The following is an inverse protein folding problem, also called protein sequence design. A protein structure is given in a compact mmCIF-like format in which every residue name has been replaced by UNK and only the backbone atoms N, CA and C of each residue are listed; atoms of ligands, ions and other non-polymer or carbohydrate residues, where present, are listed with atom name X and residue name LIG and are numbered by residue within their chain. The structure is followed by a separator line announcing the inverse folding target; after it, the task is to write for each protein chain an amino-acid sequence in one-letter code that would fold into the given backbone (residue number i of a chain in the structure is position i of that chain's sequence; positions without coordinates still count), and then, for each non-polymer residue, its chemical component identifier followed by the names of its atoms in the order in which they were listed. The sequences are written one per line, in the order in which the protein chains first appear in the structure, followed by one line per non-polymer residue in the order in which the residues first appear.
data_IF_125018604362
#
_entry.id   IF_125018604362
#
_cell.length_a   1.000
_cell.length_b   1.000
_cell.length_c   1.000
_cell.angle_alpha   90.00
_cell.angle_beta   90.00
_cell.angle_gamma   90.00
#
_symmetry.space_group_name_H-M   'P 1'
#
loop_
_entity.id
_entity.type
_entity.pdbx_description
1 polymer ?
#
# COMPACT_ATOMS: atom_id res chain seq x y z
N UNK A 1 31.60 -58.81 8.81
CA UNK A 1 30.42 -58.45 8.13
C UNK A 1 29.64 -57.61 9.13
N UNK A 2 30.23 -57.49 10.54
CA UNK A 2 29.88 -56.15 11.70
C UNK A 2 30.67 -55.00 11.23
N UNK A 3 31.49 -55.04 11.06
CA UNK A 3 32.23 -53.52 10.91
C UNK A 3 31.83 -53.26 9.67
N UNK A 4 31.41 -53.31 8.12
CA UNK A 4 31.26 -52.66 7.75
C UNK A 4 29.75 -52.12 7.26
N UNK A 5 29.01 -52.30 8.11
CA UNK A 5 27.62 -52.48 8.54
C UNK A 5 27.12 -50.76 9.78
N UNK A 6 28.52 -50.58 10.55
CA UNK A 6 28.51 -49.57 11.07
C UNK A 6 29.06 -48.33 10.47
N UNK A 7 29.82 -48.49 9.29
CA UNK A 7 30.65 -47.51 8.37
C UNK A 7 29.34 -46.75 7.39
N UNK A 8 28.55 -47.86 7.15
CA UNK A 8 27.66 -47.48 5.95
C UNK A 8 26.15 -46.88 7.24
N UNK A 9 25.95 -46.84 8.22
CA UNK A 9 25.28 -46.39 8.94
C UNK A 9 25.34 -44.38 9.58
N UNK A 10 26.67 -44.93 9.64
CA UNK A 10 27.50 -43.42 10.05
C UNK A 10 27.41 -42.25 8.70
N UNK A 11 28.31 -42.84 7.73
CA UNK A 11 27.94 -42.16 6.69
C UNK A 11 26.49 -41.53 6.02
N UNK A 12 25.37 -42.18 6.08
CA UNK A 12 23.80 -42.18 5.92
C UNK A 12 23.29 -41.02 6.94
N UNK A 13 23.99 -41.00 7.95
CA UNK A 13 23.54 -40.07 9.16
C UNK A 13 23.98 -38.81 8.88
N UNK A 14 25.33 -38.74 8.70
CA UNK A 14 26.02 -37.50 8.43
C UNK A 14 25.14 -37.16 6.94
N UNK A 15 24.62 -37.64 6.21
CA UNK A 15 23.88 -36.87 4.98
C UNK A 15 22.88 -36.59 5.41
N UNK A 16 22.33 -37.20 6.38
CA UNK A 16 20.49 -36.55 6.49
C UNK A 16 20.93 -35.48 7.61
N UNK A 17 22.27 -34.83 8.09
CA UNK A 17 22.64 -34.32 9.09
C UNK A 17 22.94 -32.29 8.43
N UNK A 18 23.32 -32.79 7.13
CA UNK A 18 23.70 -31.35 6.00
C UNK A 18 22.49 -31.32 5.28
N UNK A 19 21.48 -32.07 4.91
CA UNK A 19 20.39 -30.99 4.43
C UNK A 19 19.06 -29.91 5.04
N UNK A 20 19.75 -30.09 6.37
CA UNK A 20 18.41 -30.03 7.36
C UNK A 20 19.27 -28.14 7.75
N UNK A 21 20.53 -27.73 7.51
CA UNK A 21 20.93 -26.50 7.87
C UNK A 21 21.01 -25.40 6.92
N UNK A 22 19.95 -25.31 5.67
CA UNK A 22 19.94 -24.23 4.39
C UNK A 22 18.82 -23.56 5.65
N UNK A 23 18.52 -23.22 6.39
CA UNK A 23 17.41 -22.19 6.41
C UNK A 23 18.32 -21.00 6.77
N UNK A 24 18.00 -20.29 5.38
CA UNK A 24 18.39 -19.15 5.42
C UNK A 24 18.04 -18.00 6.69
N UNK A 25 19.01 -17.57 7.27
CA UNK A 25 18.46 -17.48 8.60
C UNK A 25 18.10 -15.61 8.09
N UNK A 26 16.87 -15.58 7.85
CA UNK A 26 15.91 -14.30 7.70
C UNK A 26 16.39 -13.30 9.25
N UNK A 27 16.81 -12.24 8.47
CA UNK A 27 17.35 -11.36 9.88
C UNK A 27 16.16 -10.91 10.51
N UNK A 28 15.47 -10.69 11.07
CA UNK A 28 14.14 -10.43 12.46
C UNK A 28 13.91 -9.29 11.98
N UNK A 29 14.68 -8.15 11.29
CA UNK A 29 14.50 -6.68 10.83
C UNK A 29 13.65 -6.91 9.95
N UNK A 30 13.42 -8.00 9.11
CA UNK A 30 12.65 -7.37 7.82
C UNK A 30 11.80 -8.50 7.76
N UNK A 31 10.90 -9.02 8.87
CA UNK A 31 10.25 -9.98 8.66
C UNK A 31 8.77 -9.02 8.85
N UNK A 32 8.14 -9.34 7.77
CA UNK A 32 7.13 -8.61 7.79
C UNK A 32 5.69 -9.90 7.64
N UNK A 33 4.50 -8.97 7.42
CA UNK A 33 3.58 -10.15 7.29
C UNK A 33 3.64 -11.12 6.32
N UNK A 34 3.25 -12.42 7.10
CA UNK A 34 3.22 -13.49 6.10
C UNK A 34 2.39 -13.48 4.48
N UNK A 35 3.36 -13.60 3.68
CA UNK A 35 2.83 -13.78 2.27
C UNK A 35 3.10 -14.82 1.79
N UNK A 36 2.74 -15.53 1.24
CA UNK A 36 3.46 -17.24 0.72
C UNK A 36 4.07 -17.15 -0.71
N UNK A 37 5.04 -17.44 -0.77
CA UNK A 37 6.60 -17.08 -1.26
C UNK A 37 7.30 -15.90 -1.40
N UNK A 38 6.94 -14.93 -0.29
CA UNK A 38 7.47 -13.57 -0.01
C UNK A 38 7.61 -13.59 1.22
N UNK A 39 8.56 -14.30 1.71
CA UNK A 39 8.78 -14.59 3.51
C UNK A 39 9.40 -13.33 4.37
N UNK A 40 10.11 -13.15 3.30
CA UNK A 40 11.23 -12.28 3.50
C UNK A 40 11.33 -11.16 2.45
N UNK A 41 9.80 -10.72 1.78
CA UNK A 41 9.97 -9.66 1.18
C UNK A 41 9.71 -8.15 1.96
N UNK A 42 10.54 -7.87 2.29
CA UNK A 42 10.09 -6.41 3.31
C UNK A 42 8.98 -5.24 2.07
N UNK A 43 9.43 -4.98 1.12
CA UNK A 43 9.44 -4.34 0.03
C UNK A 43 7.71 -4.53 -0.33
N UNK A 44 7.07 -5.84 -0.45
CA UNK A 44 6.00 -6.51 -1.09
C UNK A 44 5.04 -6.65 0.17
N UNK A 45 5.58 -7.04 1.05
CA UNK A 45 4.64 -7.17 2.20
C UNK A 45 4.91 -6.11 3.55
N UNK A 46 3.77 -5.64 4.07
CA UNK A 46 3.65 -4.68 4.76
C UNK A 46 4.09 -5.42 6.77
N UNK A 47 4.64 -4.13 6.92
CA UNK A 47 5.47 -4.86 8.53
C UNK A 47 4.38 -4.16 9.36
N UNK A 48 4.62 -4.69 11.13
CA UNK A 48 4.00 -4.05 11.60
C UNK A 48 4.38 -2.82 11.77
N UNK A 49 3.77 -1.60 11.70
CA UNK A 49 4.03 -0.28 11.65
C UNK A 49 4.53 0.13 13.16
N UNK A 50 4.32 -0.66 14.33
CA UNK A 50 4.59 -0.46 15.73
C UNK A 50 6.24 -1.02 16.03
N UNK A 51 6.79 -1.68 14.97
CA UNK A 51 8.00 -2.23 15.26
C UNK A 51 9.14 -0.78 14.64
N UNK A 52 9.18 -0.04 15.68
CA UNK A 52 9.95 0.69 14.86
C UNK A 52 11.20 1.15 14.55
N UNK A 53 11.76 0.16 15.16
CA UNK A 53 12.87 -0.24 14.93
C UNK A 53 13.59 -0.72 13.58
N UNK A 54 12.37 -1.74 12.77
CA UNK A 54 12.41 -2.27 11.60
C UNK A 54 12.00 -1.67 11.02
N UNK A 55 10.86 -0.67 10.98
CA UNK A 55 10.16 0.25 9.87
C UNK A 55 11.65 1.39 9.81
N UNK A 56 12.26 1.55 10.30
CA UNK A 56 13.22 2.74 10.64
C UNK A 56 14.38 1.96 9.81
N UNK A 57 14.66 0.68 10.10
CA UNK A 57 15.95 0.11 9.29
C UNK A 57 15.33 0.17 7.70
N UNK A 58 14.43 -0.06 7.43
CA UNK A 58 13.82 -0.21 6.22
C UNK A 58 14.21 1.01 5.68
N UNK A 59 13.19 2.17 6.54
CA UNK A 59 13.31 3.70 5.71
C UNK A 59 14.50 4.30 5.20
N UNK A 60 16.00 3.75 6.29
CA UNK A 60 17.16 4.26 6.07
C UNK A 60 17.71 3.46 4.56
N UNK A 61 17.13 2.44 4.81
CA UNK A 61 18.16 1.28 3.76
C UNK A 61 18.22 2.27 2.80
N UNK A 62 19.45 2.19 1.88
CA UNK A 62 20.00 2.35 0.75
C UNK A 62 19.06 1.60 0.07
N UNK A 63 18.57 2.16 -1.56
CA UNK A 63 17.98 1.79 -2.85
C UNK A 63 18.76 1.51 -4.25
N UNK A 64 18.22 0.49 -4.74
CA UNK A 64 18.70 -0.06 -5.76
C UNK A 64 17.58 0.75 -6.95
N UNK A 65 18.06 1.98 -8.09
CA UNK A 65 17.18 2.38 -8.79
C UNK A 65 18.16 2.24 -10.38
N UNK A 66 16.95 2.34 -11.14
CA UNK A 66 16.93 2.60 -12.78
C UNK A 66 17.83 4.07 -12.95
N UNK A 67 19.03 4.03 -13.35
CA UNK A 67 19.87 5.37 -13.87
C UNK A 67 18.97 5.56 -15.40
N UNK A 68 18.26 6.28 -15.03
CA UNK A 68 17.12 7.18 -16.08
C UNK A 68 16.49 8.17 -15.73
N UNK A 69 15.51 9.17 -16.56
CA UNK A 69 15.06 10.65 -15.71
C UNK A 69 14.07 10.06 -14.91
N UNK A 70 13.71 11.28 -14.33
CA UNK A 70 12.73 11.08 -13.36
C UNK A 70 11.55 10.86 -13.67
N UNK A 71 10.83 11.16 -14.76
CA UNK A 71 9.69 10.65 -15.58
C UNK A 71 9.65 9.40 -16.39
N UNK A 72 11.09 9.26 -16.58
CA UNK A 72 11.28 8.00 -18.28
C UNK A 72 10.75 6.41 -17.60
N UNK A 73 10.10 5.72 -18.02
CA UNK A 73 9.71 4.48 -17.96
C UNK A 73 10.71 3.43 -18.33
N UNK A 74 11.45 2.68 -17.19
CA UNK A 74 11.95 1.57 -18.20
C UNK A 74 11.38 0.05 -18.20
N UNK A 75 11.41 -0.67 -19.13
CA UNK A 75 10.47 -1.73 -19.68
C UNK A 75 11.05 -2.63 -18.47
N UNK A 76 10.56 -3.53 -18.03
CA UNK A 76 10.84 -5.23 -17.39
C UNK A 76 10.53 -6.19 -18.65
N UNK A 77 11.48 -6.63 -18.44
CA UNK A 77 10.86 -8.45 -19.75
C UNK A 77 11.45 -9.35 -19.10
N UNK A 78 10.41 -10.54 -19.96
CA UNK A 78 10.42 -11.72 -19.20
C UNK A 78 11.48 -12.49 -19.06
N UNK A 79 12.76 -12.13 -20.05
CA UNK A 79 13.83 -12.89 -20.34
C UNK A 79 15.31 -11.75 -20.90
N UNK A 80 16.04 -12.52 -20.40
CA UNK A 80 17.59 -11.25 -20.67
C UNK A 80 17.68 -10.81 -21.78
N UNK A 81 16.73 -10.23 -22.86
CA UNK A 81 16.99 -10.06 -24.01
C UNK A 81 15.29 -8.98 -24.64
N UNK A 82 16.04 -7.73 -24.99
CA UNK A 82 14.89 -6.84 -25.37
C UNK A 82 13.75 -7.39 -26.36
N UNK A 83 13.43 -8.30 -26.81
CA UNK A 83 12.70 -8.74 -28.34
C UNK A 83 11.67 -9.79 -27.38
N UNK A 84 11.95 -10.33 -25.75
CA UNK A 84 10.95 -11.06 -25.14
C UNK A 84 9.73 -10.30 -24.16
N UNK A 85 8.86 -10.54 -24.02
CA UNK A 85 7.70 -10.06 -23.50
C UNK A 85 8.13 -9.08 -22.56
N UNK A 86 6.91 -7.91 -22.54
CA UNK A 86 7.73 -7.22 -21.58
C UNK A 86 6.20 -6.82 -20.69
N UNK A 87 7.02 -7.12 -19.29
CA UNK A 87 6.19 -7.52 -18.19
C UNK A 87 5.14 -6.41 -17.66
N UNK A 88 6.24 -5.07 -17.59
CA UNK A 88 6.10 -4.19 -17.03
C UNK A 88 7.01 -2.62 -16.95
N UNK A 89 6.66 -1.57 -16.27
CA UNK A 89 7.48 -0.25 -16.20
C UNK A 89 7.95 -0.51 -14.95
N UNK A 90 9.42 0.46 -14.95
CA UNK A 90 9.98 0.98 -13.76
C UNK A 90 10.37 2.61 -14.03
N UNK A 91 10.08 3.37 -13.07
CA UNK A 91 10.12 4.78 -12.98
C UNK A 91 11.66 4.69 -12.81
N UNK A 92 12.08 5.80 -13.74
CA UNK A 92 13.45 5.90 -13.02
C UNK A 92 14.15 6.69 -12.10
N UNK A 93 14.98 6.78 -11.74
CA UNK A 93 15.56 7.90 -10.92
C UNK A 93 15.09 7.45 -8.71
N UNK A 94 13.16 6.86 -8.93
CA UNK A 94 13.19 7.05 -8.27
C UNK A 94 12.62 6.12 -7.71
N UNK A 95 11.96 5.05 -7.77
CA UNK A 95 11.12 3.68 -8.02
C UNK A 95 12.60 2.59 -7.74
N UNK A 96 12.54 1.90 -6.59
CA UNK A 96 13.63 0.92 -5.99
C UNK A 96 13.17 -0.22 -6.83
N UNK A 97 14.19 -0.99 -7.02
CA UNK A 97 14.00 -2.30 -7.85
C UNK A 97 14.88 -3.40 -6.72
N UNK A 98 14.41 -4.46 -6.97
CA UNK A 98 15.68 -5.28 -5.53
C UNK A 98 16.01 -6.73 -6.64
N UNK A 99 17.07 -6.61 -6.58
CA UNK A 99 17.67 -7.49 -7.33
C UNK A 99 18.53 -8.36 -6.94
N UNK A 100 17.28 -9.25 -6.99
CA UNK A 100 17.69 -11.14 -6.96
C UNK A 100 18.54 -11.45 -7.73
N UNK A 101 19.45 -11.41 -8.94
CA UNK A 101 20.40 -11.90 -9.64
C UNK A 101 20.81 -11.00 -10.36
N UNK A 102 22.08 -11.00 -11.06
CA UNK A 102 23.12 -10.95 -12.10
C UNK A 102 23.81 -11.51 -13.02
N UNK A 103 22.99 -11.45 -13.71
CA UNK A 103 23.62 -12.97 -14.52
C UNK A 103 25.28 -11.96 -15.62
N UNK A 104 26.01 -13.16 -16.41
CA UNK A 104 26.94 -12.46 -16.83
C UNK A 104 27.04 -11.69 -18.47
N UNK A 105 25.68 -11.89 -18.86
CA UNK A 105 25.41 -11.11 -20.01
C UNK A 105 24.71 -9.78 -19.84
N UNK A 106 25.07 -9.38 -18.91
CA UNK A 106 24.99 -7.69 -18.47
C UNK A 106 23.31 -7.60 -17.94
N UNK A 107 22.53 -8.52 -17.85
CA UNK A 107 21.05 -8.39 -17.59
C UNK A 107 20.81 -8.97 -16.06
N UNK A 108 19.87 -7.81 -15.19
CA UNK A 108 19.59 -8.50 -13.51
C UNK A 108 18.33 -8.76 -13.50
N UNK A 109 17.74 -9.84 -12.74
CA UNK A 109 16.61 -10.44 -12.65
C UNK A 109 16.16 -9.49 -11.04
N UNK A 110 15.17 -8.54 -11.43
CA UNK A 110 14.64 -7.60 -10.09
C UNK A 110 13.46 -8.71 -10.51
N UNK A 111 13.01 -7.64 -8.63
CA UNK A 111 11.45 -7.49 -8.61
C UNK A 111 10.85 -6.50 -7.97
N UNK A 112 9.93 -5.55 -8.69
CA UNK A 112 9.34 -4.10 -8.41
C UNK A 112 8.08 -4.63 -8.16
N UNK A 113 7.22 -3.37 -7.94
CA UNK A 113 5.63 -3.27 -8.62
C UNK A 113 5.97 -2.06 -10.23
N UNK A 114 5.34 -2.63 -10.76
CA UNK A 114 4.72 -1.92 -12.00
C UNK A 114 4.52 -0.88 -12.25
N UNK A 115 5.33 0.36 -12.23
CA UNK A 115 4.35 2.09 -12.29
C UNK A 115 3.88 1.88 -13.61
N UNK A 116 3.16 1.57 -14.39
CA UNK A 116 2.22 1.80 -15.73
C UNK A 116 1.54 2.99 -15.17
N UNK A 117 0.85 3.65 -16.55
CA UNK A 117 0.21 4.92 -16.42
C UNK A 117 -0.26 4.80 -17.57
N UNK A 118 -1.45 5.37 -17.34
CA UNK A 118 -2.55 5.69 -18.68
C UNK A 118 -1.78 5.85 -20.48
N UNK A 119 -1.24 6.39 -20.02
CA UNK A 119 -0.03 6.59 -21.27
C UNK A 119 1.15 5.59 -21.44
N UNK A 120 1.20 5.02 -20.48
CA UNK A 120 2.93 3.28 -20.79
C UNK A 120 2.28 2.24 -21.75
N UNK A 121 3.42 2.30 -22.80
CA UNK A 121 3.45 1.38 -23.60
C UNK A 121 3.21 -0.21 -23.00
N UNK A 122 3.45 -0.54 -21.61
CA UNK A 122 3.19 -1.28 -21.29
C UNK A 122 1.82 -1.47 -20.06
N UNK A 123 0.77 -1.99 -20.32
CA UNK A 123 -0.32 -1.82 -19.57
C UNK A 123 -0.25 -2.83 -18.13
N UNK A 124 0.26 -2.46 -17.11
CA UNK A 124 0.52 -3.60 -16.15
C UNK A 124 0.50 -2.61 -14.89
N UNK A 125 -0.84 -2.48 -14.15
CA UNK A 125 -1.33 -1.45 -13.54
C UNK A 125 -0.75 -1.68 -12.06
N UNK A 126 -0.04 -1.50 -11.36
CA UNK A 126 1.02 -1.41 -9.79
C UNK A 126 1.14 -2.82 -9.89
N UNK A 127 0.77 -4.07 -10.38
CA UNK A 127 1.35 -5.54 -10.32
C UNK A 127 2.89 -5.87 -10.22
N UNK A 128 2.53 -6.29 -8.86
CA UNK A 128 4.19 -6.92 -8.62
C UNK A 128 5.04 -7.66 -9.56
N UNK A 129 5.49 -7.39 -10.12
CA UNK A 129 6.55 -8.19 -11.30
C UNK A 129 7.99 -8.47 -10.88
N UNK A 130 8.32 -9.96 -11.42
CA UNK A 130 9.72 -10.34 -11.56
C UNK A 130 10.00 -10.23 -12.68
N UNK A 131 11.30 -9.41 -12.99
CA UNK A 131 12.06 -9.58 -14.76
C UNK A 131 13.26 -9.23 -14.93
N UNK A 132 13.69 -9.01 -16.28
CA UNK A 132 14.91 -8.71 -15.96
C UNK A 132 14.92 -7.34 -16.65
N UNK A 133 16.19 -6.59 -16.52
CA UNK A 133 16.48 -4.76 -16.43
C UNK A 133 18.17 -5.36 -16.77
N UNK A 134 18.47 -4.07 -17.78
CA UNK A 134 20.01 -4.12 -18.08
C UNK A 134 20.65 -4.03 -16.44
N UNK A 135 21.43 -4.51 -16.28
CA UNK A 135 22.81 -4.37 -14.84
C UNK A 135 23.37 -2.97 -14.91
N UNK A 136 23.53 -2.83 -16.07
CA UNK A 136 24.74 -1.44 -16.46
C UNK A 136 23.60 -0.51 -16.15
N UNK A 137 22.08 -0.22 -15.80
CA UNK A 137 21.55 0.86 -15.44
C UNK A 137 20.96 0.98 -14.28
N UNK A 138 21.49 -0.17 -13.62
CA UNK A 138 20.93 -0.47 -11.81
C UNK A 138 22.01 0.68 -11.11
N UNK A 139 21.86 1.72 -10.50
CA UNK A 139 22.57 2.17 -9.63
C UNK A 139 21.88 2.45 -8.39
N UNK A 140 22.93 2.11 -6.90
CA UNK A 140 22.25 2.19 -5.81
C UNK A 140 22.81 3.85 -5.12
N UNK A 141 21.44 3.95 -4.48
CA UNK A 141 21.27 5.44 -3.84
C UNK A 141 21.45 5.29 -2.23
N UNK A 142 22.16 6.13 -1.48
CA UNK A 142 21.74 6.36 -0.63
C UNK A 142 20.35 7.13 -0.34
N UNK A 143 19.86 7.12 0.73
CA UNK A 143 18.55 7.89 0.76
C UNK A 143 18.57 8.53 2.49
N UNK A 144 17.59 10.11 2.64
CA UNK A 144 18.32 10.88 3.86
C UNK A 144 17.43 9.51 4.79
N UNK A 145 18.85 9.99 5.87
CA UNK A 145 18.58 9.48 6.99
C UNK A 145 17.47 10.17 8.04
N UNK A 146 17.51 11.70 8.01
CA UNK A 146 16.84 12.18 8.76
C UNK A 146 15.30 11.90 9.33
N UNK A 147 14.43 11.77 7.96
CA UNK A 147 12.54 11.17 8.00
C UNK A 147 12.67 10.25 6.66
N UNK A 148 12.10 9.38 7.20
CA UNK A 148 11.12 8.41 5.94
C UNK A 148 9.40 8.48 6.59
N UNK A 149 9.24 8.08 5.26
CA UNK A 149 7.45 7.95 4.87
C UNK A 149 7.02 6.76 4.63
N UNK A 150 5.94 6.43 5.01
CA UNK A 150 5.68 5.21 5.19
C UNK A 150 3.68 5.51 4.36
N UNK A 151 3.22 5.01 3.13
CA UNK A 151 1.89 5.27 3.02
C UNK A 151 1.19 3.77 3.32
N UNK A 152 0.21 3.62 4.20
CA UNK A 152 -0.59 2.32 4.34
C UNK A 152 -1.83 3.06 3.35
N UNK A 153 -2.21 2.27 1.78
CA UNK A 153 -3.10 1.91 1.65
C UNK A 153 -4.55 1.56 2.01
N UNK A 154 -4.85 0.58 2.88
CA UNK A 154 -5.66 -0.12 3.43
C UNK A 154 -6.33 0.66 4.59
N UNK A 155 -5.17 1.25 5.60
CA UNK A 155 -5.97 2.15 6.34
C UNK A 155 -5.94 4.04 5.82
N UNK A 156 -5.81 4.36 4.72
CA UNK A 156 -5.55 5.39 4.30
C UNK A 156 -4.55 6.32 5.23
N UNK A 157 -3.43 6.16 5.84
CA UNK A 157 -2.34 6.03 6.71
C UNK A 157 -1.31 6.95 6.17
N UNK A 158 -0.87 8.26 6.45
CA UNK A 158 0.72 8.17 6.34
C UNK A 158 1.32 8.67 7.96
N UNK A 159 2.42 7.48 7.88
CA UNK A 159 3.02 7.43 9.04
C UNK A 159 4.37 8.06 8.54
N UNK A 160 4.79 9.01 9.90
CA UNK A 160 6.02 9.65 9.65
C UNK A 160 6.85 9.46 10.32
N UNK A 161 7.77 9.21 9.92
CA UNK A 161 9.62 8.66 10.87
C UNK A 161 9.99 9.76 10.86
N UNK A 162 11.06 9.80 12.47
CA UNK A 162 11.94 10.67 12.65
C UNK A 162 12.94 9.76 13.83
N UNK A 163 14.18 9.77 13.27
CA UNK A 163 15.22 9.43 14.55
C UNK A 163 14.87 7.96 15.10
N UNK A 164 14.29 7.43 14.27
CA UNK A 164 13.71 5.67 14.61
C UNK A 164 12.55 5.82 15.10
N UNK A 165 11.58 6.69 15.27
CA UNK A 165 10.58 6.87 16.00
C UNK A 165 9.33 7.26 15.12
N UNK A 166 8.05 6.59 15.01
CA UNK A 166 7.06 6.91 14.69
C UNK A 166 7.05 8.47 15.77
N UNK A 167 6.90 9.49 14.46
CA UNK A 167 6.17 11.08 14.72
C UNK A 167 5.21 11.26 14.94
N UNK A 168 4.64 11.14 14.09
CA UNK A 168 3.51 11.06 13.56
C UNK A 168 2.81 10.35 12.38
N UNK A 169 1.23 10.36 12.98
CA UNK A 169 0.54 10.12 11.47
C UNK A 169 -0.82 10.71 10.88
N UNK A 170 -0.67 10.60 9.40
CA UNK A 170 -2.00 11.82 8.97
C UNK A 170 -2.87 11.04 8.06
N UNK A 171 -4.40 11.73 7.83
CA UNK A 171 -5.02 11.44 7.14
C UNK A 171 -4.56 11.78 5.62
N UNK A 172 -4.45 10.69 5.20
CA UNK A 172 -4.80 10.92 3.55
C UNK A 172 -5.71 10.28 2.52
N UNK A 173 -5.12 10.13 1.18
CA UNK A 173 -6.00 9.82 0.19
C UNK A 173 -6.23 9.04 -1.06
N UNK A 174 -5.60 8.27 -1.16
CA UNK A 174 -4.41 7.44 -2.20
C UNK A 174 -5.23 7.81 -3.39
N UNK A 175 -5.06 6.86 -4.78
CA UNK A 175 -5.69 6.29 -6.22
C UNK A 175 -6.72 5.94 -6.12
N UNK A 176 -8.14 6.22 -6.78
CA UNK A 176 -9.14 5.10 -6.81
C UNK A 176 -9.28 4.51 -7.66
N UNK A 177 -8.77 3.12 -7.14
CA UNK A 177 -9.05 1.81 -8.35
C UNK A 177 -10.58 1.48 -8.86
N UNK A 178 -10.64 1.76 -10.24
CA UNK A 178 -11.93 0.85 -10.75
C UNK A 178 -11.72 0.31 -11.95
N UNK A 179 -12.59 -0.49 -11.92
CA UNK A 179 -12.36 -1.34 -13.58
C UNK A 179 -12.71 -0.61 -15.00
N UNK A 180 -12.75 0.95 -14.59
CA UNK A 180 -12.87 1.41 -15.79
C UNK A 180 -11.54 2.47 -16.01
N UNK A 181 -10.68 2.78 -14.58
CA UNK A 181 -9.72 3.81 -14.69
C UNK A 181 -8.38 2.61 -13.59
N UNK A 182 -8.65 1.78 -13.77
CA UNK A 182 -7.27 1.00 -13.11
C UNK A 182 -5.50 1.56 -13.21
N UNK A 183 -5.43 2.33 -14.22
CA UNK A 183 -4.26 3.10 -13.73
C UNK A 183 -4.23 4.38 -12.83
N UNK A 184 -5.67 4.74 -12.16
CA UNK A 184 -5.24 5.79 -11.24
C UNK A 184 -5.02 5.20 -9.77
N UNK A 185 -4.87 4.15 -9.56
CA UNK A 185 -4.41 3.19 -8.36
C UNK A 185 -2.81 3.72 -7.82
N UNK A 186 -2.57 4.21 -7.00
CA UNK A 186 -1.17 4.93 -6.20
C UNK A 186 -0.19 3.76 -6.42
N UNK A 187 0.74 3.65 -6.97
CA UNK A 187 1.84 2.88 -7.35
C UNK A 187 2.21 2.28 -5.62
N UNK A 188 2.46 0.85 -5.65
CA UNK A 188 3.08 0.32 -4.21
C UNK A 188 4.54 0.63 -4.51
N UNK A 189 5.20 -0.07 -3.13
CA UNK A 189 6.49 -0.47 -3.43
C UNK A 189 7.30 1.03 -2.95
N UNK A 190 8.29 0.41 -3.26
CA UNK A 190 9.83 1.87 -2.56
C UNK A 190 10.00 2.86 -3.62
N UNK A 191 10.07 4.41 -2.99
CA UNK A 191 10.09 4.94 -3.54
C UNK A 191 11.42 5.89 -2.61
N UNK A 192 11.60 7.25 -3.34
CA UNK A 192 12.11 8.27 -2.96
C UNK A 192 11.84 9.27 -3.59
N UNK A 193 11.54 10.90 -2.26
CA UNK A 193 11.51 11.87 -3.04
C UNK A 193 12.13 12.27 -4.12
N UNK A 194 12.01 12.85 -5.30
CA UNK A 194 12.73 12.93 -6.26
C UNK A 194 12.56 14.65 -6.88
N UNK A 195 12.10 15.10 -6.23
CA UNK A 195 11.62 16.63 -6.64
C UNK A 195 10.72 17.34 -6.31
N UNK A 196 10.68 18.94 -5.95
CA UNK A 196 9.05 19.72 -5.45
C UNK A 196 8.87 20.58 -6.66
N UNK A 197 7.82 19.99 -7.10
CA UNK A 197 6.86 20.23 -7.65
C UNK A 197 6.46 21.79 -7.72
N UNK A 198 5.98 22.13 -6.28
CA UNK A 198 5.10 23.31 -5.76
C UNK A 198 3.99 23.15 -5.91
N UNK A 199 2.94 24.05 -6.44
CA UNK A 199 2.04 24.16 -6.50
C UNK A 199 1.71 23.69 -8.36
N UNK A 200 0.39 22.78 -8.45
CA UNK A 200 0.13 22.53 -10.08
C UNK A 200 -1.37 22.04 -10.22
N UNK A 201 -1.69 22.27 -11.42
CA UNK A 201 -3.00 22.05 -11.44
C UNK A 201 -3.41 20.75 -11.81
N UNK A 202 -4.50 19.76 -11.56
CA UNK A 202 -4.98 18.83 -11.80
C UNK A 202 -7.06 19.11 -12.40
N UNK A 203 -6.91 19.29 -13.82
CA UNK A 203 -8.01 19.66 -14.26
C UNK A 203 -8.49 20.94 -13.52
N UNK A 204 -9.42 21.40 -12.84
CA UNK A 204 -10.43 22.28 -12.13
C UNK A 204 -9.94 22.44 -11.10
N UNK A 205 -8.72 21.43 -10.45
CA UNK A 205 -8.30 21.47 -8.94
C UNK A 205 -7.34 21.90 -8.85
N UNK A 206 -6.73 22.75 -8.31
CA UNK A 206 -5.39 23.25 -7.58
C UNK A 206 -4.77 22.22 -6.76
N UNK A 207 -3.64 22.04 -6.91
CA UNK A 207 -2.89 20.73 -5.94
C UNK A 207 -1.85 22.32 -5.42
N UNK A 208 -1.58 22.07 -3.95
CA UNK A 208 -0.53 22.66 -3.39
C UNK A 208 0.66 21.99 -2.79
N UNK A 209 1.74 22.31 -3.28
CA UNK A 209 3.08 21.60 -2.35
C UNK A 209 3.59 20.37 -2.87
N UNK A 210 3.38 20.00 -4.07
CA UNK A 210 3.55 18.80 -4.68
C UNK A 210 5.41 18.47 -4.66
N UNK A 211 5.39 16.95 -3.80
CA UNK A 211 6.74 15.88 -3.79
C UNK A 211 6.57 15.05 -4.60
N UNK A 212 6.88 15.04 -5.74
CA UNK A 212 7.50 14.11 -6.75
C UNK A 212 7.93 12.83 -5.87
N UNK A 213 7.27 11.79 -5.93
CA UNK A 213 8.23 10.46 -5.40
C UNK A 213 8.32 9.40 -6.63
N UNK A 214 7.31 9.48 -7.63
CA UNK A 214 7.03 8.41 -8.86
C UNK A 214 6.62 9.67 -9.84
N UNK A 215 7.00 9.16 -11.25
CA UNK A 215 6.34 9.78 -12.46
C UNK A 215 5.58 10.85 -12.53
N UNK A 216 4.14 9.92 -12.26
CA UNK A 216 3.26 11.11 -12.39
C UNK A 216 2.62 11.06 -10.87
N UNK A 217 3.03 10.49 -9.81
CA UNK A 217 2.30 10.29 -8.74
C UNK A 217 3.38 11.05 -8.01
N UNK A 218 2.54 11.81 -6.81
CA UNK A 218 3.04 13.15 -6.20
C UNK A 218 1.94 13.15 -4.61
N UNK A 219 2.98 13.41 -3.59
CA UNK A 219 2.47 13.39 -2.29
C UNK A 219 2.16 15.21 -2.02
N UNK A 220 1.03 15.79 -1.89
CA UNK A 220 0.70 17.10 -1.82
C UNK A 220 -0.69 17.60 -0.99
N UNK A 221 -1.02 18.91 -0.80
CA UNK A 221 -1.97 18.85 0.33
C UNK A 221 -3.46 18.78 -0.06
N UNK A 222 -4.26 18.28 0.12
CA UNK A 222 -5.96 17.70 -0.34
C UNK A 222 -6.44 19.15 -1.05
N UNK A 223 -6.74 18.96 -2.09
CA UNK A 223 -6.72 19.70 -3.59
C UNK A 223 -7.97 20.98 -3.22
N UNK A 224 -8.10 21.80 -3.80
CA UNK A 224 -8.97 22.89 -3.63
C UNK A 224 -9.03 23.33 -5.08
N UNK A 225 -10.38 24.04 -4.69
CA UNK A 225 -10.61 25.35 -6.22
C UNK A 225 -10.54 26.50 -5.83
N UNK A 226 -11.64 27.10 -6.16
CA UNK A 226 -11.43 28.83 -6.09
C UNK A 226 -12.78 29.04 -5.49
N UNK A 227 -13.45 29.82 -4.68
CA UNK A 227 -14.32 30.31 -4.96
C UNK A 227 -14.27 31.72 -6.08
N UNK A 228 -16.05 32.46 -6.10
CA UNK A 228 -15.82 33.66 -6.37
C UNK A 228 -14.84 34.75 -5.96
N UNK A 229 -14.69 34.74 -5.09
CA UNK A 229 -14.04 35.54 -4.18
C UNK A 229 -11.99 35.65 -4.06
N UNK A 230 -12.08 34.61 -5.07
CA UNK A 230 -10.68 33.98 -4.69
C UNK A 230 -10.19 33.45 -3.73
N UNK A 231 -10.67 32.97 -2.74
CA UNK A 231 -10.43 32.00 -1.42
C UNK A 231 -10.22 30.65 -1.62
N UNK A 232 -9.66 29.95 -1.22
CA UNK A 232 -9.85 28.68 -1.15
C UNK A 232 -11.10 27.95 -1.01
N UNK A 233 -11.38 26.88 -1.61
CA UNK A 233 -12.32 25.68 -1.08
C UNK A 233 -12.06 24.26 -1.11
N UNK A 234 -12.61 23.94 -0.31
CA UNK A 234 -12.05 22.52 0.51
C UNK A 234 -13.40 21.68 0.58
N UNK A 235 -14.52 22.31 0.50
CA UNK A 235 -15.58 21.65 0.68
C UNK A 235 -15.90 20.33 -0.42
N UNK A 236 -15.28 20.28 -1.61
CA UNK A 236 -15.40 18.70 -1.87
C UNK A 236 -14.33 17.76 -1.93
N UNK A 237 -13.57 17.97 -1.60
CA UNK A 237 -12.20 17.30 -1.80
C UNK A 237 -11.57 16.73 -0.11
N UNK A 238 -11.95 17.54 0.32
CA UNK A 238 -11.42 17.12 1.92
C UNK A 238 -12.36 16.57 2.83
N UNK A 239 -13.77 16.11 2.66
CA UNK A 239 -14.15 14.78 3.51
C UNK A 239 -13.54 13.52 2.62
N UNK A 240 -13.16 13.54 1.40
CA UNK A 240 -12.18 12.19 1.10
C UNK A 240 -11.10 11.65 1.20
N UNK A 241 -10.46 12.90 2.46
CA UNK A 241 -9.60 12.40 3.06
C UNK A 241 -9.97 11.09 4.31
N UNK A 242 -9.34 9.85 4.70
CA UNK A 242 -9.37 8.74 4.68
C UNK A 242 -10.29 7.32 3.62
N UNK A 243 -9.90 7.97 2.47
CA UNK A 243 -10.33 7.39 1.42
C UNK A 243 -9.70 7.15 0.03
N UNK A 244 -10.71 6.59 -0.43
CA UNK A 244 -9.21 6.61 -2.03
C UNK A 244 -10.08 7.46 -3.25
N UNK A 245 -9.61 8.33 -3.35
CA UNK A 245 -10.11 9.15 -4.44
C UNK A 245 -9.64 10.45 -5.35
N UNK A 246 -8.31 9.67 -5.33
CA UNK A 246 -6.89 10.30 -6.53
C UNK A 246 -7.04 9.69 -7.99
N UNK A 247 -6.37 10.36 -8.64
CA UNK A 247 -5.98 9.51 -9.93
C UNK A 247 -4.51 8.97 -9.64
N UNK A 248 -3.87 8.39 -8.39
CA UNK A 248 -2.78 8.03 -8.63
C UNK A 248 -1.85 9.68 -7.28
N UNK A 249 -2.01 10.40 -7.23
CA UNK A 249 -0.97 11.18 -6.04
C UNK A 249 -1.42 10.51 -4.81
N UNK A 250 -1.21 11.39 -3.60
CA UNK A 250 -1.63 11.10 -2.28
C UNK A 250 -1.40 12.59 -1.67
N UNK A 251 -3.02 12.66 -1.30
CA UNK A 251 -3.59 13.77 -1.17
C UNK A 251 -3.58 13.85 0.51
N UNK A 252 -3.10 15.04 1.33
CA UNK A 252 -2.35 14.82 2.63
C UNK A 252 -2.99 15.92 3.29
N UNK A 253 -3.58 15.90 4.59
CA UNK A 253 -4.35 16.70 4.96
C UNK A 253 -3.89 18.22 5.41
N UNK A 254 -4.54 19.12 5.04
CA UNK A 254 -4.01 20.20 5.62
C UNK A 254 -4.24 21.00 6.81
N UNK A 255 -5.09 20.66 7.72
CA UNK A 255 -5.41 21.48 8.75
C UNK A 255 -4.31 20.45 9.92
N UNK A 256 -3.52 20.91 10.67
CA UNK A 256 -2.20 20.34 11.64
C UNK A 256 -3.09 19.46 12.49
N UNK A 257 -2.64 18.06 13.09
CA UNK A 257 -2.98 16.94 13.97
C UNK A 257 -2.12 17.68 15.16
N UNK A 258 -2.74 16.94 15.84
CA UNK A 258 -2.41 16.93 17.83
C UNK A 258 -0.49 17.03 17.59
N UNK A 259 0.22 16.51 16.55
CA UNK A 259 1.40 17.08 16.99
C UNK A 259 1.86 17.98 16.06
N UNK A 260 0.90 18.53 15.37
CA UNK A 260 1.81 20.51 14.60
C UNK A 260 1.68 19.99 13.52
N UNK A 261 1.47 18.84 12.94
CA UNK A 261 2.33 18.20 11.28
C UNK A 261 0.61 18.12 10.70
N UNK A 262 1.04 18.45 9.63
CA UNK A 262 0.58 18.90 8.11
C UNK A 262 0.88 18.70 7.11
N UNK A 263 0.29 18.86 5.61
CA UNK A 263 1.03 18.60 4.24
C UNK A 263 2.07 19.94 4.28
N UNK A 264 1.58 20.82 4.87
CA UNK A 264 2.93 22.32 4.96
C UNK A 264 4.34 21.94 5.82
N UNK A 265 3.74 22.05 6.95
CA UNK A 265 4.86 20.72 7.77
C UNK A 265 6.10 19.82 6.81
N UNK A 266 5.07 18.65 6.25
CA UNK A 266 5.86 17.91 5.27
C UNK A 266 6.71 18.72 4.18
N UNK A 267 5.67 19.32 3.71
CA UNK A 267 6.50 20.56 2.45
C UNK A 267 8.20 21.23 3.40
N UNK A 268 7.80 21.84 4.53
CA UNK A 268 8.75 22.89 4.84
C UNK A 268 10.19 21.79 5.25
N UNK A 269 9.72 20.36 5.56
CA UNK A 269 11.15 19.95 6.64
C UNK A 269 11.35 18.44 5.47
N UNK A 270 10.33 18.32 5.03
CA UNK A 270 10.36 16.78 3.89
C UNK A 270 11.81 17.09 2.88
N UNK A 271 13.07 16.57 2.77
CA UNK A 271 14.01 16.96 1.47
C UNK A 271 14.00 15.57 0.53
N UNK A 272 14.75 16.12 -0.56
CA UNK A 272 14.51 15.11 -1.79
C UNK A 272 15.10 14.04 -1.27
N UNK A 273 15.72 12.90 -1.57
CA UNK A 273 16.31 11.28 -1.04
C UNK A 273 15.81 11.36 0.13
N UNK A 274 14.36 11.45 0.81
CA UNK A 274 13.59 10.63 1.94
C UNK A 274 13.35 9.82 0.99
N UNK A 275 13.47 8.55 1.42
CA UNK A 275 12.32 7.12 1.53
C UNK A 275 11.08 7.41 1.68
N UNK A 276 9.62 6.91 0.68
CA UNK A 276 8.69 6.89 0.76
C UNK A 276 8.70 5.08 0.19
N UNK A 277 8.09 4.84 0.86
CA UNK A 277 7.19 3.41 0.71
C UNK A 277 5.57 3.45 0.89
N UNK A 278 4.71 3.04 -0.06
CA UNK A 278 3.05 2.32 -0.11
C UNK A 278 3.60 1.25 0.02
N UNK A 279 2.36 1.02 1.15
CA UNK A 279 1.75 -0.55 1.43
C UNK A 279 0.73 -0.89 0.46
N UNK A 280 1.20 -2.04 -0.15
CA UNK A 280 -0.20 -2.35 -0.61
C UNK A 280 -1.69 -3.55 0.02
N UNK A 281 -2.87 -3.29 -0.27
CA UNK A 281 -3.72 -3.58 0.67
C UNK A 281 -4.18 -4.67 -0.58
N UNK A 282 -3.44 -5.47 0.32
CA UNK A 282 -3.59 -7.07 -0.78
C UNK A 282 -4.51 -7.96 0.47
N UNK A 283 -4.66 -9.22 -0.18
CA UNK A 283 -4.81 -10.57 0.54
C UNK A 283 -4.63 -10.64 1.75
N UNK A 284 -5.06 -11.10 2.99
CA UNK A 284 -4.91 -11.25 3.94
C UNK A 284 -4.77 -10.30 5.12
N UNK A 285 -4.59 -8.80 4.16
CA UNK A 285 -4.83 -7.71 5.77
C UNK A 285 -6.22 -7.10 5.65
N UNK A 286 -6.99 -7.14 6.96
CA UNK A 286 -8.09 -6.45 7.36
C UNK A 286 -7.88 -5.55 7.97
N UNK A 287 -8.70 -4.42 8.25
CA UNK A 287 -8.63 -3.46 8.66
C UNK A 287 -10.07 -3.83 10.21
N UNK A 288 -9.12 -3.31 11.25
CA UNK A 288 -9.92 -4.06 12.79
C UNK A 288 -11.03 -3.41 12.88
N UNK A 289 -12.08 -4.05 13.02
CA UNK A 289 -13.52 -4.21 13.51
C UNK A 289 -13.36 -3.82 15.52
N UNK A 290 -13.59 -2.41 15.48
CA UNK A 290 -13.46 -1.90 16.68
C UNK A 290 -14.24 -2.33 17.89
N UNK A 291 -14.41 -2.50 18.66
CA UNK A 291 -15.38 -3.27 20.27
C UNK A 291 -16.19 -2.39 20.17
N UNK A 292 -17.49 -2.91 20.47
CA UNK A 292 -18.56 -2.09 20.40
C UNK A 292 -18.52 -0.80 21.59
N UNK A 293 -18.08 -1.07 22.32
CA UNK A 293 -17.86 -0.35 23.67
C UNK A 293 -16.59 0.65 23.49
N UNK A 294 -16.33 1.03 22.09
CA UNK A 294 -15.18 1.60 21.50
C UNK A 294 -15.94 3.29 21.56
N UNK A 295 -15.14 4.31 22.43
CA UNK A 295 -16.04 5.95 22.65
C UNK A 295 -15.56 6.07 21.20
N UNK A 296 -16.96 7.33 20.82
CA UNK A 296 -16.89 8.25 19.50
C UNK A 296 -17.19 9.35 20.23
N UNK A 297 -16.97 10.48 19.69
CA UNK A 297 -17.88 12.21 20.36
C UNK A 297 -18.02 12.34 19.29
N UNK A 298 -19.10 13.68 19.34
CA UNK A 298 -19.96 14.30 18.17
C UNK A 298 -20.39 15.28 18.93
N UNK A 299 -21.05 16.39 18.15
CA UNK A 299 -21.39 17.69 18.78
C UNK A 299 -22.89 17.27 18.79
N UNK A 300 -23.81 17.45 19.95
CA UNK A 300 -25.07 17.46 19.64
C UNK A 300 -25.92 18.63 18.93
N UNK A 301 -25.13 19.55 19.32
CA UNK A 301 -25.79 21.22 18.81
C UNK A 301 -25.25 21.34 17.42
N UNK A 302 -24.85 20.96 16.71
CA UNK A 302 -24.94 21.09 14.78
C UNK A 302 -23.19 20.37 14.59
N UNK A 303 -23.03 20.00 13.36
CA UNK A 303 -21.66 19.32 12.94
C UNK A 303 -22.49 18.04 12.32
N UNK A 304 -21.56 17.51 11.48
CA UNK A 304 -21.96 16.42 10.53
C UNK A 304 -21.09 15.30 10.96
N UNK A 305 -20.11 15.32 11.63
CA UNK A 305 -19.25 14.60 11.92
C UNK A 305 -18.89 14.03 12.92
N UNK A 306 -18.75 12.41 13.31
CA UNK A 306 -18.33 11.85 14.53
C UNK A 306 -16.79 12.01 14.56
N UNK A 307 -16.13 11.49 16.05
CA UNK A 307 -14.95 11.33 16.05
C UNK A 307 -14.32 10.57 16.79
N UNK A 308 -12.72 10.38 17.17
CA UNK A 308 -11.87 9.26 17.81
C UNK A 308 -11.34 10.11 18.93
N UNK A 309 -11.23 11.84 19.00
CA UNK A 309 -11.37 12.40 19.55
C UNK A 309 -11.72 13.76 19.90
N UNK A 310 -11.95 13.76 21.16
CA UNK A 310 -13.13 14.48 21.99
C UNK A 310 -12.61 16.20 21.31
N UNK A 311 -10.58 16.21 21.16
CA UNK A 311 -9.94 17.66 21.52
C UNK A 311 -9.84 17.61 19.46
N UNK A 312 -10.56 16.79 18.54
CA UNK A 312 -9.63 16.76 17.63
C UNK A 312 -9.59 18.21 16.40
N UNK A 313 -8.72 18.83 15.84
CA UNK A 313 -8.54 19.76 15.05
C UNK A 313 -9.72 20.02 13.65
N UNK A 314 -10.36 19.14 13.54
CA UNK A 314 -11.21 18.96 12.48
C UNK A 314 -12.81 19.66 12.80
N UNK A 315 -12.56 19.69 14.47
CA UNK A 315 -13.75 20.30 14.99
C UNK A 315 -13.97 22.03 15.31
N UNK A 316 -14.50 22.70 14.45
CA UNK A 316 -14.78 24.13 14.78
C UNK A 316 -14.30 24.52 15.79
N UNK A 317 -13.57 25.87 16.26
CA UNK A 317 -13.60 26.42 17.57
C UNK A 317 -14.37 26.72 18.17
N UNK A 318 -15.90 27.35 17.80
CA UNK A 318 -17.12 27.97 17.91
C UNK A 318 -17.66 26.94 18.81
N UNK A 319 -17.44 25.29 18.30
CA UNK A 319 -17.63 23.83 19.36
C UNK A 319 -16.99 23.60 20.00
N UNK A 320 -15.68 23.85 20.58
CA UNK A 320 -15.00 23.19 21.41
C UNK A 320 -15.11 23.89 22.56
N UNK A 321 -14.86 22.83 24.15
CA UNK A 321 -14.76 22.05 23.70
C UNK A 321 -16.23 20.78 24.10
N UNK A 322 -17.42 20.87 23.42
CA UNK A 322 -18.91 20.65 24.17
C UNK A 322 -18.84 19.42 23.03
N UNK A 323 -18.22 18.50 23.09
CA UNK A 323 -18.70 16.85 22.93
C UNK A 323 -18.98 15.94 23.83
N UNK A 324 -20.17 15.34 23.12
CA UNK A 324 -20.86 14.27 24.00
C UNK A 324 -20.29 12.95 23.45
N UNK A 325 -20.33 11.78 23.96
CA UNK A 325 -19.91 10.56 23.67
C UNK A 325 -20.91 9.40 23.69
N UNK A 326 -20.97 8.49 22.75
CA UNK A 326 -21.69 7.60 22.27
C UNK A 326 -20.42 6.07 22.20
N UNK A 327 -21.07 5.09 22.09
CA UNK A 327 -20.11 4.12 22.12
C UNK A 327 -20.15 3.32 20.67
N UNK A 328 -19.18 2.80 19.62
CA UNK A 328 -19.27 2.68 18.38
C UNK A 328 -20.41 1.46 18.18
N UNK A 329 -20.80 0.93 18.97
CA UNK A 329 -22.04 -0.24 19.19
C UNK A 329 -23.43 0.58 18.41
N UNK A 330 -23.68 1.55 19.17
CA UNK A 330 -24.42 3.30 18.69
C UNK A 330 -24.68 3.55 17.85
N UNK A 331 -23.28 3.65 16.85
CA UNK A 331 -23.45 3.78 15.64
C UNK A 331 -24.39 3.90 14.35
N UNK A 332 -25.23 2.77 14.51
CA UNK A 332 -25.95 2.27 13.63
C UNK A 332 -27.38 2.76 13.98
N UNK A 333 -27.62 3.59 15.39
CA UNK A 333 -28.69 3.36 15.85
C UNK A 333 -29.28 4.87 15.39
N UNK A 334 -30.61 5.23 15.02
CA UNK A 334 -31.11 6.33 14.29
C UNK A 334 -30.81 8.07 14.31
N UNK A 335 -30.45 7.89 16.12
CA UNK A 335 -30.39 9.23 16.38
C UNK A 335 -28.46 9.91 15.83
N UNK A 336 -27.60 8.78 15.43
CA UNK A 336 -26.47 8.78 14.84
C UNK A 336 -25.81 8.47 13.36
N UNK A 337 -27.10 8.08 12.88
CA UNK A 337 -27.36 7.74 11.39
C UNK A 337 -26.57 8.58 10.35
N UNK A 338 -27.16 10.20 10.56
CA UNK A 338 -26.68 11.28 9.61
C UNK A 338 -24.92 11.63 9.67
N UNK A 339 -24.71 10.97 11.09
CA UNK A 339 -23.10 11.33 11.38
C UNK A 339 -22.25 10.87 10.17
N UNK A 340 -21.37 11.60 9.97
CA UNK A 340 -20.46 10.73 9.04
C UNK A 340 -18.37 11.43 9.53
N UNK A 341 -17.70 10.16 9.71
CA UNK A 341 -16.59 10.09 9.78
C UNK A 341 -15.83 11.15 9.85
N UNK A 342 -15.24 11.70 10.89
CA UNK A 342 -14.30 13.03 10.80
C UNK A 342 -13.36 12.52 9.71
N UNK A 343 -12.71 13.47 8.62
CA UNK A 343 -12.04 13.29 7.77
C UNK A 343 -10.22 13.46 8.50
N UNK A 344 -9.97 13.69 9.60
CA UNK A 344 -9.24 13.85 10.37
C UNK A 344 -8.82 13.35 11.46
N UNK A 345 -9.54 13.20 12.19
CA UNK A 345 -8.19 12.23 13.36
C UNK A 345 -9.40 10.31 13.05
N UNK A 346 -9.96 10.25 12.00
CA UNK A 346 -10.39 9.06 10.91
C UNK A 346 -11.06 7.83 11.99
N UNK A 347 -12.25 8.73 12.74
CA UNK A 347 -12.48 7.46 13.32
C UNK A 347 -13.09 5.96 12.95
N UNK A 348 -13.27 4.90 13.13
CA UNK A 348 -13.77 4.20 12.71
C UNK A 348 -14.96 3.82 11.99
N UNK A 349 -14.77 3.54 10.38
CA UNK A 349 -16.02 3.40 9.85
C UNK A 349 -17.31 2.80 10.45
N UNK A 350 -18.45 3.03 9.67
CA UNK A 350 -20.11 2.07 9.92
C UNK A 350 -19.26 0.60 9.66
N UNK A 351 -19.76 -0.09 10.37
CA UNK A 351 -19.07 -2.07 10.41
C UNK A 351 -19.65 -2.58 9.06
N UNK A 352 -20.86 -2.03 8.21
CA UNK A 352 -21.25 -2.77 6.94
C UNK A 352 -20.38 -2.03 6.21
N UNK A 353 -19.57 -0.92 6.34
CA UNK A 353 -18.37 -0.18 5.36
C UNK A 353 -17.01 -0.95 5.85
N UNK A 354 -16.61 -1.92 6.87
CA UNK A 354 -15.73 -2.04 7.31
C UNK A 354 -15.67 -3.34 6.38
N UNK A 355 -16.54 -4.14 7.24
CA UNK A 355 -17.23 -5.50 6.49
C UNK A 355 -16.89 -5.56 4.62
N UNK A 356 -17.35 -5.13 4.53
CA UNK A 356 -17.00 -4.18 2.88
C UNK A 356 -15.62 -4.09 1.79
N UNK A 357 -14.65 -3.41 3.41
CA UNK A 357 -13.56 -3.61 2.74
C UNK A 357 -12.85 -4.86 3.22
N UNK A 358 -12.94 -5.28 4.21
CA UNK A 358 -12.44 -6.52 4.31
C UNK A 358 -12.99 -7.49 3.56
N UNK A 359 -14.31 -7.29 2.80
CA UNK A 359 -14.46 -8.29 1.47
C UNK A 359 -13.59 -8.43 0.37
N UNK A 360 -13.60 -7.10 0.34
CA UNK A 360 -12.81 -6.91 -1.31
C UNK A 360 -11.22 -7.56 -0.99
N UNK A 361 -10.46 -7.16 0.65
CA UNK A 361 -9.40 -7.32 0.44
C UNK A 361 -9.29 -8.78 0.21
N UNK A 362 -10.03 -9.70 1.20
CA UNK A 362 -9.96 -10.94 1.02
C UNK A 362 -10.10 -11.78 -0.47
N UNK A 363 -10.54 -10.61 -1.71
CA UNK A 363 -10.58 -11.66 -2.62
C UNK A 363 -9.57 -10.63 -3.99
N UNK A 364 -9.06 -9.77 -3.70
CA UNK A 364 -7.68 -8.87 -3.98
C UNK A 364 -6.76 -9.30 -3.29
N UNK A 365 -5.84 -10.10 -4.38
CA UNK A 365 -4.34 -10.15 -3.97
C UNK A 365 -3.28 -9.52 -5.21
N UNK A 366 -2.43 -8.69 -5.36
CA UNK A 366 -1.77 -8.08 -5.55
C UNK A 366 -0.98 -8.98 -7.11
N UNK A 367 -1.16 -9.92 -7.10
CA UNK A 367 -0.40 -11.42 -8.48
C UNK A 367 -2.22 -11.67 -8.83
N UNK A 368 -3.56 -11.68 -8.38
CA UNK A 368 -4.21 -12.20 -8.62
C UNK A 368 -5.33 -10.97 -9.72
N UNK A 369 -5.12 -9.68 -9.02
CA UNK A 369 -6.09 -8.65 -9.75
C UNK A 369 -5.55 -8.62 -11.21
N UNK A 370 -6.44 -9.72 -12.05
CA UNK A 370 -6.11 -9.43 -13.55
C UNK A 370 -6.14 -7.91 -13.91
N UNK A 371 -5.67 -7.59 -14.69
CA UNK A 371 -5.34 -6.07 -15.53
C UNK A 371 -7.00 -5.74 -16.47
N UNK A 372 -6.89 -4.56 -16.41
CA UNK A 372 -8.22 -4.36 -16.99
C UNK A 372 -8.83 -4.54 -18.60
N UNK A 373 -7.27 -4.72 -19.22
CA UNK A 373 -6.99 -5.69 -20.64
C UNK A 373 -7.59 -6.81 -20.33
N UNK A 374 -6.99 -7.31 -19.39
CA UNK A 374 -6.88 -8.90 -19.87
C UNK A 374 -8.51 -9.67 -19.22
N UNK A 375 -9.18 -9.22 -18.54
CA UNK A 375 -10.96 -8.37 -18.15
C UNK A 375 -11.74 -8.44 -19.24
N UNK A 376 -10.86 -7.62 -19.98
CA UNK A 376 -11.50 -6.82 -20.71
C UNK A 376 -11.74 -7.98 -22.34
N UNK A 377 -10.42 -8.72 -22.31
CA UNK A 377 -10.06 -9.75 -23.09
C UNK A 377 -10.93 -11.05 -22.97
N UNK A 378 -10.58 -11.16 -21.45
CA UNK A 378 -11.43 -12.42 -21.34
C UNK A 378 -13.11 -12.32 -21.41
N UNK A 379 -13.39 -11.25 -21.26
CA UNK A 379 -14.95 -10.94 -21.37
C UNK A 379 -15.32 -10.88 -22.99
N UNK A 380 -14.19 -9.89 -24.18
CA UNK A 380 -14.67 -10.49 -25.76
C UNK A 380 -14.70 -11.93 -25.81
N UNK A 381 -14.08 -12.49 -25.27
CA UNK A 381 -14.07 -14.24 -25.82
C UNK A 381 -14.84 -15.06 -25.20
N UNK A 382 -16.25 -14.25 -24.54
CA UNK A 382 -17.26 -15.04 -23.22
C UNK A 382 -16.73 -15.56 -22.94
N UNK A 383 -15.94 -15.99 -21.69
CA UNK A 383 -15.50 -16.48 -20.68
C UNK A 383 -15.94 -15.92 -19.46
N UNK A 384 -17.11 -16.38 -19.02
CA UNK A 384 -16.71 -16.11 -17.61
C UNK A 384 -15.65 -16.06 -16.33
N UNK A 385 -15.37 -14.89 -15.77
CA UNK A 385 -14.75 -13.89 -14.89
C UNK A 385 -14.41 -14.16 -13.84
N UNK A 386 -14.47 -15.61 -13.09
CA UNK A 386 -14.44 -15.81 -11.74
C UNK A 386 -12.92 -15.53 -11.43
N UNK A 387 -12.79 -14.79 -10.08
CA UNK A 387 -11.10 -14.32 -9.73
C UNK A 387 -11.14 -15.77 -9.40
N UNK A 388 -9.47 -16.52 -9.60
CA UNK A 388 -9.37 -18.04 -9.41
C UNK A 388 -9.70 -18.15 -7.73
N UNK A 389 -9.55 -17.35 -6.75
CA UNK A 389 -10.16 -17.17 -5.76
C UNK A 389 -11.35 -17.99 -5.56
N UNK A 390 -12.50 -17.82 -6.55
CA UNK A 390 -13.80 -18.16 -6.02
C UNK A 390 -13.37 -19.72 -6.79
N UNK A 391 -12.93 -19.85 -7.52
CA UNK A 391 -12.38 -21.73 -8.07
C UNK A 391 -12.35 -22.64 -7.00
N UNK A 392 -10.96 -21.99 -6.37
CA UNK A 392 -10.72 -23.03 -4.98
C UNK A 392 -11.64 -22.76 -3.74
N UNK A 393 -12.59 -21.73 -3.64
CA UNK A 393 -13.38 -21.82 -2.88
C UNK A 393 -14.52 -22.71 -3.12
N UNK A 394 -14.93 -23.24 -4.97
CA UNK A 394 -16.02 -24.05 -4.90
C UNK A 394 -15.26 -25.69 -4.61
N UNK A 395 -13.72 -25.81 -5.43
CA UNK A 395 -13.19 -26.86 -5.15
C UNK A 395 -13.20 -27.44 -3.93
N UNK A 396 -12.77 -26.73 -2.68
CA UNK A 396 -12.99 -26.85 -1.36
C UNK A 396 -14.24 -27.29 -0.77
N UNK A 397 -15.60 -26.50 -1.09
CA UNK A 397 -16.71 -27.08 -0.87
C UNK A 397 -16.86 -28.36 -1.72
N UNK A 398 -16.93 -28.79 -2.78
CA UNK A 398 -17.05 -30.02 -3.09
C UNK A 398 -16.16 -30.89 -2.65
N UNK A 399 -15.00 -30.61 -2.21
CA UNK A 399 -14.00 -32.11 -1.56
C UNK A 399 -14.72 -32.43 -0.28
N UNK A 400 -15.46 -31.21 0.60
CA UNK A 400 -16.21 -31.67 2.00
C UNK A 400 -17.73 -32.27 1.48
N UNK A 401 -18.12 -32.18 0.66
CA UNK A 401 -19.49 -32.97 0.25
C UNK A 401 -19.58 -34.37 0.04
N UNK A 402 -18.34 -35.08 -0.67
CA UNK A 402 -17.60 -36.54 -1.13
C UNK A 402 -17.37 -37.25 0.22
N UNK A 403 -17.36 -36.78 1.28
CA UNK A 403 -16.96 -37.56 2.33
C UNK A 403 -17.75 -37.97 3.71
N UNK A 404 -19.35 -37.96 3.34
CA UNK A 404 -19.95 -38.00 4.36
C UNK A 404 -21.15 -39.20 3.90
N UNK A 405 -20.20 -40.54 3.88
CA UNK A 405 -20.29 -42.09 3.71
C UNK A 405 -21.07 -41.97 5.34
N UNK A 406 -22.71 -42.57 5.44
CA UNK A 406 -23.41 -42.63 6.92
C UNK A 406 -23.66 -43.96 6.33
N UNK A 407 -23.28 -45.10 7.56
CA UNK A 407 -23.16 -46.42 7.18
C UNK A 407 -24.86 -46.27 7.70
N UNK A 408 -25.65 -47.24 7.44
CA UNK A 408 -26.96 -47.46 7.81
C UNK A 408 -26.78 -49.07 9.03
N UNK A 409 -27.33 -48.65 9.72
CA UNK A 409 -27.00 -49.92 11.05
C UNK A 409 -28.57 -50.83 10.49
N UNK A 410 -28.59 -52.18 10.57
CA UNK A 410 -29.51 -52.91 10.63
C UNK A 410 -29.41 -53.40 12.12
#
# INVERSE_FOLDING_TARGET
MRKILFSLLTVFLIFFVSVALAEEVITPAYRSTYRPGHEACYWCTPMDIHDEEAVWAMLTAPITVVDAGQREQVILYAEPNKNSEQLGVITGASQAVHVLERNNDGWALVETYSSSFHDSKVKNWNQFVTGYVQSSKLKEKKVNQDYGIVIDKLTQTLYLFHDGHLMSTLAVSTGLYNDKQPYNETRSGEFIIVSRVGDFRSDSLICAMGLRFNSGDLLHEVPHTKNGDGSKNYKYNEPKLGTRASHGCIRVQRLKNQDGINMKWIWDNIKNGTKLVVWEDYQGRQVEIPSADTLLYYNPNGGSNYHTEHDCRGIKEKYWPQMESFTYGQLEENSFASLTPCPYCQPPRRLAELEEINRIHLVSSPGEVMSYWEKKKKKKEGRAVLPSYFSRLLSVRNSRREGMYVPSSA
#
